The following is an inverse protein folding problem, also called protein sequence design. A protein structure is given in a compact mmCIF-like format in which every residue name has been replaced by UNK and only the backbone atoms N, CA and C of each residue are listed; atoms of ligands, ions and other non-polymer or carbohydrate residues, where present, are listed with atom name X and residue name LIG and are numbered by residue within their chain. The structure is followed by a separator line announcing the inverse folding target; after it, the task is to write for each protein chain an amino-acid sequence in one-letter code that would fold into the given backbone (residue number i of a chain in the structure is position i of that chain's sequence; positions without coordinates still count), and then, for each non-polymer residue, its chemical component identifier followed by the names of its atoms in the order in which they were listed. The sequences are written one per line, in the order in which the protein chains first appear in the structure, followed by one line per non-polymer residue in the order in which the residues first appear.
data_IF_302554847530
#
_entry.id   IF_302554847530
#
_cell.length_a   1.000
_cell.length_b   1.000
_cell.length_c   1.000
_cell.angle_alpha   90.00
_cell.angle_beta   90.00
_cell.angle_gamma   90.00
#
_symmetry.space_group_name_H-M   'P 1'
#
loop_
_entity.id
_entity.type
_entity.pdbx_description
1 polymer ?
#
# COMPACT_ATOMS: atom_id res chain seq x y z
N UNK A 1 -3.02 -0.56 -12.87
CA UNK A 1 -2.61 -0.79 -11.60
C UNK A 1 -2.89 -0.26 -10.72
N UNK A 2 -3.35 -0.78 -9.19
CA UNK A 2 -3.30 -0.05 -7.95
C UNK A 2 -1.94 0.10 -7.22
N UNK A 3 -1.38 1.81 -7.23
CA UNK A 3 -0.28 1.32 -6.34
C UNK A 3 -0.91 2.18 -4.93
N UNK A 4 -0.40 1.95 -3.67
CA UNK A 4 -0.57 1.85 -2.49
C UNK A 4 0.55 2.29 -1.79
N UNK A 5 1.18 3.47 -1.61
CA UNK A 5 1.84 4.11 -1.32
C UNK A 5 1.95 3.63 0.27
N UNK A 6 2.60 2.90 1.51
CA UNK A 6 2.51 2.49 2.64
C UNK A 6 3.94 2.12 3.52
N UNK A 7 2.97 2.46 5.08
CA UNK A 7 4.90 2.37 5.52
C UNK A 7 4.98 0.87 5.72
N UNK A 8 5.65 0.48 6.34
CA UNK A 8 6.32 -1.21 5.55
C UNK A 8 5.39 -1.40 7.24
N UNK A 9 5.57 -1.17 8.89
CA UNK A 9 5.23 -1.41 9.81
C UNK A 9 3.85 -1.34 10.25
N UNK A 10 2.83 -1.65 10.40
CA UNK A 10 1.27 -1.51 10.85
C UNK A 10 0.43 -1.09 9.55
N UNK A 11 0.44 -0.20 8.56
CA UNK A 11 0.10 -0.17 7.95
C UNK A 11 -0.04 -0.81 6.60
N UNK A 12 0.88 -1.57 6.03
CA UNK A 12 0.79 -2.63 5.04
C UNK A 12 0.62 -4.14 5.66
N UNK A 13 0.07 -4.30 6.92
CA UNK A 13 -0.34 -5.36 7.53
C UNK A 13 -1.83 -5.11 7.62
N UNK A 14 -2.61 -4.16 7.83
CA UNK A 14 -3.49 -3.34 8.18
C UNK A 14 -4.31 -3.77 6.57
N UNK A 15 -3.55 -2.87 5.78
CA UNK A 15 -4.06 -3.43 4.19
C UNK A 15 -4.06 -4.87 3.49
N UNK A 16 -3.11 -5.58 4.27
CA UNK A 16 -3.07 -6.75 3.93
C UNK A 16 -4.50 -7.44 4.24
N UNK A 17 -4.28 -7.35 5.52
CA UNK A 17 -6.33 -8.12 6.47
C UNK A 17 -6.97 -7.20 5.80
N UNK A 18 -7.31 -6.23 5.50
CA UNK A 18 -8.49 -6.06 4.50
C UNK A 18 -8.64 -6.67 2.98
N UNK A 19 -7.32 -6.79 2.57
CA UNK A 19 -7.76 -7.08 1.22
C UNK A 19 -7.62 -8.92 1.18
N UNK A 20 -7.15 -9.50 2.22
CA UNK A 20 -7.44 -10.95 2.60
C UNK A 20 -9.26 -10.99 2.75
N UNK A 21 -9.97 -10.03 4.07
CA UNK A 21 -10.67 -10.33 3.97
C UNK A 21 -11.44 -9.99 2.59
N UNK A 22 -11.16 -9.25 1.60
CA UNK A 22 -12.24 -9.35 -0.07
C UNK A 22 -11.83 -10.33 -0.64
N UNK A 23 -10.75 -11.18 -0.25
CA UNK A 23 -10.10 -12.11 -1.28
C UNK A 23 -11.48 -13.15 -0.28
N UNK A 24 -10.95 -13.52 0.86
CA UNK A 24 -12.20 -14.52 1.37
C UNK A 24 -13.52 -14.64 0.60
N UNK A 25 -14.28 -13.13 0.87
CA UNK A 25 -15.30 -12.78 0.98
C UNK A 25 -16.02 -13.53 -0.75
N UNK A 26 -14.69 -13.53 -1.79
CA UNK A 26 -15.36 -13.31 -3.40
C UNK A 26 -14.95 -12.02 -3.91
N UNK A 27 -14.87 -10.67 -3.32
CA UNK A 27 -14.71 -9.66 -3.91
C UNK A 27 -13.27 -9.32 -4.58
N UNK A 28 -12.62 -10.05 -4.26
CA UNK A 28 -11.00 -9.80 -4.71
C UNK A 28 -10.91 -10.85 -5.19
N UNK A 29 -10.83 -11.05 -6.37
CA UNK A 29 -10.06 -12.88 -6.92
C UNK A 29 -9.93 -12.40 -8.19
N UNK A 30 -8.81 -13.35 -9.08
CA UNK A 30 -7.89 -12.74 -10.05
C UNK A 30 -7.15 -11.86 -10.12
N UNK A 31 -7.19 -10.86 -9.06
CA UNK A 31 -5.87 -9.70 -9.26
C UNK A 31 -4.35 -10.22 -8.23
N UNK A 32 -3.37 -10.00 -8.76
CA UNK A 32 -1.93 -10.35 -7.82
C UNK A 32 -1.60 -9.18 -6.92
N UNK A 33 -1.34 -9.02 -5.84
CA UNK A 33 -1.04 -8.28 -5.13
C UNK A 33 0.67 -8.76 -4.70
N UNK A 34 1.10 -7.64 -4.80
CA UNK A 34 2.97 -7.23 -4.69
C UNK A 34 3.17 -6.33 -3.27
N UNK A 35 3.34 -6.89 -2.08
CA UNK A 35 4.27 -6.63 -1.20
C UNK A 35 5.50 -6.11 -1.70
N UNK A 36 6.21 -4.89 -1.80
CA UNK A 36 7.12 -4.38 -2.63
C UNK A 36 8.04 -3.79 -1.95
N UNK A 37 8.44 -4.90 -0.52
CA UNK A 37 8.93 -4.00 0.78
C UNK A 37 9.83 -5.11 1.59
N UNK A 38 11.09 -5.12 1.31
CA UNK A 38 11.56 -6.59 2.29
C UNK A 38 11.34 -6.22 4.05
N UNK A 39 11.30 -5.09 4.23
CA UNK A 39 10.89 -4.50 5.83
C UNK A 39 9.88 -5.55 6.16
N UNK A 40 8.61 -4.47 5.06
CA UNK A 40 7.32 -5.15 5.06
C UNK A 40 7.14 -6.66 5.52
N UNK A 41 7.53 -7.63 4.86
CA UNK A 41 7.99 -8.65 4.27
C UNK A 41 8.85 -9.58 6.02
N UNK A 42 9.47 -8.77 6.74
CA UNK A 42 10.25 -9.64 7.78
C UNK A 42 9.22 -9.28 9.39
N UNK A 43 8.40 -7.81 8.70
CA UNK A 43 7.24 -7.23 9.93
C UNK A 43 6.23 -8.21 10.09
N UNK A 44 5.92 -8.57 8.66
CA UNK A 44 4.72 -9.45 8.93
C UNK A 44 4.82 -10.96 9.47
N UNK A 45 6.00 -11.37 9.53
CA UNK A 45 6.43 -12.47 9.73
C UNK A 45 6.57 -12.81 11.39
N UNK A 46 7.04 -11.24 12.04
CA UNK A 46 6.43 -10.60 13.27
C UNK A 46 5.24 -11.09 13.82
N UNK A 47 4.98 -10.11 13.00
CA UNK A 47 2.69 -10.21 13.40
C UNK A 47 2.51 -11.51 13.57
N UNK A 48 2.59 -12.28 12.23
CA UNK A 48 2.30 -13.92 12.55
C UNK A 48 2.79 -14.22 13.51
N UNK A 49 3.64 -14.59 14.27
CA UNK A 49 4.28 -15.49 15.05
C UNK A 49 4.01 -14.74 16.55
N UNK A 50 3.24 -13.32 16.74
CA UNK A 50 2.52 -12.91 17.91
C UNK A 50 1.21 -12.35 17.68
N UNK A 51 0.25 -13.78 17.59
CA UNK A 51 -1.06 -13.60 17.68
C UNK A 51 -1.76 -12.92 18.67
N UNK A 52 -1.20 -12.67 20.06
CA UNK A 52 -1.48 -12.68 21.28
C UNK A 52 -1.42 -10.42 21.18
N UNK A 53 -1.12 -10.19 20.19
CA UNK A 53 -1.11 -8.68 20.25
C UNK A 53 -2.44 -8.28 19.44
N UNK A 54 -2.97 -9.46 18.84
CA UNK A 54 -3.91 -8.70 18.16
C UNK A 54 -5.41 -8.25 18.98
N UNK A 55 -6.31 -8.26 18.13
CA UNK A 55 -7.46 -7.28 18.87
C UNK A 55 -8.55 -8.70 18.67
N UNK A 56 -9.49 -8.54 19.41
CA UNK A 56 -10.41 -9.70 19.16
C UNK A 56 -11.13 -9.65 18.03
N UNK A 57 -10.99 -8.52 16.86
CA UNK A 57 -11.64 -8.78 15.51
C UNK A 57 -10.88 -9.84 14.41
N UNK A 58 -9.51 -9.53 14.84
CA UNK A 58 -8.41 -10.01 14.25
C UNK A 58 -8.32 -11.52 14.47
N UNK A 59 -8.67 -11.87 16.27
CA UNK A 59 -9.16 -13.10 16.61
C UNK A 59 -10.20 -14.20 16.00
N UNK A 60 -11.51 -13.66 16.02
CA UNK A 60 -12.71 -14.02 15.62
C UNK A 60 -12.09 -14.17 14.06
N UNK A 61 -11.49 -13.40 13.30
CA UNK A 61 -11.46 -13.54 11.28
C UNK A 61 -10.32 -14.76 11.80
N UNK A 62 -9.22 -15.26 12.32
CA UNK A 62 -8.31 -16.61 12.66
C UNK A 62 -8.91 -17.56 12.98
N UNK A 63 -10.10 -17.33 13.20
CA UNK A 63 -10.59 -18.90 13.67
C UNK A 63 -11.54 -19.04 11.88
N UNK A 64 -11.65 -18.45 11.38
CA UNK A 64 -11.73 -18.76 9.64
C UNK A 64 -10.75 -18.53 8.93
N UNK A 65 -9.80 -17.90 8.85
CA UNK A 65 -8.38 -18.07 8.15
C UNK A 65 -7.36 -18.16 8.75
N UNK A 66 -6.26 -19.26 8.98
CA UNK A 66 -4.71 -18.73 9.67
C UNK A 66 -4.03 -18.37 9.51
N UNK A 67 -4.27 -17.22 8.60
CA UNK A 67 -3.13 -16.14 7.96
C UNK A 67 -3.85 -15.34 7.20
N UNK A 68 -4.75 -14.34 8.31
CA UNK A 68 -4.92 -12.84 7.96
C UNK A 68 -4.11 -12.12 6.96
N UNK A 69 -2.68 -12.38 7.00
CA UNK A 69 -1.96 -11.41 5.95
C UNK A 69 -1.15 -11.78 4.86
N UNK A 70 -1.62 -13.25 3.82
CA UNK A 70 -1.63 -13.92 2.93
C UNK A 70 -3.30 -15.12 2.50
N UNK A 71 -2.91 -15.19 0.92
CA UNK A 71 -3.34 -15.93 0.22
C UNK A 71 -2.47 -16.47 -1.09
N UNK A 72 -3.16 -17.09 -1.99
CA UNK A 72 -2.73 -17.49 -2.99
C UNK A 72 -2.32 -16.58 -3.83
N UNK A 73 -2.96 -15.39 -4.42
CA UNK A 73 -2.55 -14.19 -5.11
C UNK A 73 -1.25 -12.70 -4.50
N UNK A 74 -1.19 -13.15 -3.03
CA UNK A 74 -0.18 -12.27 -2.42
C UNK A 74 1.35 -12.88 -2.96
N UNK A 75 2.04 -11.79 -3.10
CA UNK A 75 3.48 -11.95 -3.39
C UNK A 75 4.67 -10.82 -2.54
N UNK A 76 5.15 -11.65 -2.22
CA UNK A 76 6.24 -10.37 -1.69
C UNK A 76 7.54 -10.51 -2.66
N UNK A 77 8.04 -9.79 -2.50
CA UNK A 77 8.72 -9.23 -3.87
C UNK A 77 10.70 -8.31 -2.97
N UNK A 78 10.80 -9.75 -3.00
CA UNK A 78 12.67 -9.49 -2.22
C UNK A 78 13.90 -8.58 -2.95
N UNK A 79 13.79 -8.92 -4.42
CA UNK A 79 15.13 -8.47 -4.84
C UNK A 79 14.44 -7.13 -5.96
N UNK A 80 15.81 -6.18 -6.12
CA UNK A 80 15.25 -5.30 -6.98
C UNK A 80 15.11 -5.80 -8.46
N UNK A 81 15.30 -6.76 -8.85
CA UNK A 81 14.91 -7.17 -10.51
C UNK A 81 13.68 -7.17 -10.61
N UNK A 82 12.79 -8.42 -9.18
CA UNK A 82 11.37 -8.52 -9.23
C UNK A 82 10.62 -7.09 -9.25
N UNK A 83 11.29 -6.23 -8.45
CA UNK A 83 10.50 -5.14 -8.35
C UNK A 83 10.62 -3.92 -9.42
N UNK A 84 12.08 -4.16 -10.45
CA UNK A 84 11.93 -3.08 -11.66
C UNK A 84 10.58 -4.27 -12.48
N UNK A 85 10.65 -5.54 -12.92
CA UNK A 85 9.62 -6.35 -13.26
C UNK A 85 8.03 -5.77 -13.16
N UNK A 86 7.95 -5.71 -12.26
CA UNK A 86 6.65 -4.76 -11.87
C UNK A 86 6.34 -3.80 -12.40
N UNK A 87 6.74 -2.76 -12.63
CA UNK A 87 7.24 -1.38 -13.44
C UNK A 87 6.47 -1.56 -14.86
N UNK A 88 7.60 -2.66 -15.69
CA UNK A 88 7.59 -3.27 -17.15
C UNK A 88 6.25 -3.77 -17.28
N UNK A 89 6.17 -5.14 -16.67
CA UNK A 89 4.83 -5.73 -16.95
C UNK A 89 3.48 -4.97 -17.02
N UNK A 90 2.54 -5.19 -18.39
CA UNK A 90 1.18 -4.75 -17.99
C UNK A 90 0.16 -5.31 -17.64
N UNK A 91 0.27 -6.18 -17.14
CA UNK A 91 -0.62 -6.85 -16.11
C UNK A 91 -1.46 -6.20 -14.86
N UNK A 92 -2.64 -6.56 -14.72
CA UNK A 92 -3.54 -5.59 -13.78
C UNK A 92 -2.89 -6.78 -12.39
N UNK A 93 -2.51 -5.52 -11.46
CA UNK A 93 -2.20 -6.16 -9.88
C UNK A 93 -2.24 -4.88 -8.97
N UNK A 94 -2.23 -5.01 -7.77
CA UNK A 94 -1.90 -4.41 -6.63
C UNK A 94 -0.68 -4.15 -6.29
N UNK A 95 0.17 -2.96 -6.02
CA UNK A 95 1.71 -2.60 -5.43
C UNK A 95 0.98 -2.29 -4.58
N UNK A 96 1.62 -2.21 -3.14
CA UNK A 96 1.77 -2.06 -1.83
C UNK A 96 3.44 -1.74 -1.70
N UNK A 97 3.72 -0.86 -1.36
CA UNK A 97 5.27 -0.06 -1.26
C UNK A 97 5.60 1.36 -0.47
N UNK A 98 6.57 1.01 0.36
CA UNK A 98 7.52 2.03 1.08
C UNK A 98 8.03 2.90 0.76
N UNK A 99 7.81 4.11 0.53
CA UNK A 99 7.60 4.60 1.88
C UNK A 99 6.01 5.13 1.95
N UNK A 100 5.12 5.02 3.01
CA UNK A 100 3.58 6.00 2.95
C UNK A 100 3.09 6.85 2.38
N UNK A 101 4.51 7.95 2.83
CA UNK A 101 4.43 9.07 2.01
C UNK A 101 5.03 9.53 0.76
N UNK A 102 5.43 8.34 0.05
CA UNK A 102 6.07 8.23 -0.96
C UNK A 102 7.46 8.87 -1.84
N UNK A 103 7.89 9.75 -0.66
CA UNK A 103 9.19 10.59 -0.65
C UNK A 103 10.53 9.36 -1.11
N UNK A 104 10.83 8.22 -0.54
CA UNK A 104 11.56 7.34 -0.91
C UNK A 104 11.59 5.60 -0.93
N UNK A 105 12.31 4.87 -0.82
CA UNK A 105 11.69 3.23 -1.23
C UNK A 105 11.41 3.51 -2.37
N UNK A 106 10.75 2.29 -2.89
CA UNK A 106 10.35 0.98 -4.13
C UNK A 106 9.22 2.15 -4.53
N UNK A 107 8.49 2.51 -3.59
CA UNK A 107 7.17 3.22 -4.02
C UNK A 107 7.13 4.36 -5.40
N UNK A 108 8.60 4.90 -4.91
CA UNK A 108 9.00 5.90 -5.61
C UNK A 108 9.27 5.78 -7.04
N UNK A 109 9.83 4.75 -7.63
CA UNK A 109 10.01 4.33 -8.35
C UNK A 109 8.69 3.49 -9.23
N UNK A 110 7.97 2.91 -8.61
CA UNK A 110 6.72 2.64 -9.26
C UNK A 110 6.08 4.01 -9.87
N UNK A 111 5.76 5.15 -8.82
CA UNK A 111 4.92 6.69 -8.83
C UNK A 111 5.86 6.91 -10.52
N UNK A 112 7.14 6.97 -10.98
CA UNK A 112 7.87 7.12 -11.78
C UNK A 112 7.08 6.51 -12.70
N UNK A 113 7.22 5.03 -12.82
CA UNK A 113 6.69 4.82 -13.75
C UNK A 113 5.23 4.44 -14.31
N UNK A 114 4.66 4.94 -13.52
CA UNK A 114 3.11 4.52 -13.87
C UNK A 114 1.89 5.97 -13.40
N UNK A 115 2.65 7.04 -12.99
CA UNK A 115 1.82 8.08 -12.87
C UNK A 115 1.34 8.30 -14.02
N UNK A 116 1.74 8.53 -15.07
CA UNK A 116 2.19 9.08 -16.31
C UNK A 116 0.79 8.07 -17.41
N UNK A 117 0.48 7.13 -16.86
CA UNK A 117 -0.29 6.12 -17.63
C UNK A 117 -2.09 6.31 -16.95
N UNK A 118 -3.48 6.96 -17.57
CA UNK A 118 -4.48 6.95 -17.22
C UNK A 118 -5.40 5.97 -16.45
N UNK A 119 -4.99 4.66 -17.19
CA UNK A 119 -5.34 3.36 -16.70
C UNK A 119 -5.10 2.89 -15.37
N UNK A 120 -4.23 4.13 -14.65
CA UNK A 120 -3.45 3.25 -13.01
C UNK A 120 -4.37 4.18 -12.36
N UNK A 121 -4.13 3.30 -11.00
CA UNK A 121 -4.86 4.31 -9.37
C UNK A 121 -3.71 4.64 -8.70
N UNK A 122 -3.46 5.50 -8.68
CA UNK A 122 -2.52 5.73 -6.62
C UNK A 122 -3.75 5.89 -5.71
N UNK A 123 -3.73 4.70 -4.63
CA UNK A 123 -4.51 5.23 -3.20
C UNK A 123 -3.72 5.71 -2.04
N UNK A 124 -3.40 6.64 -1.85
CA UNK A 124 -3.30 7.42 -0.64
C UNK A 124 -4.09 6.87 0.10
N UNK A 125 -3.46 5.93 1.34
CA UNK A 125 -4.08 5.50 2.40
C UNK A 125 -3.36 6.10 4.31
N UNK A 126 -4.03 7.04 4.91
CA UNK A 126 -3.50 7.52 5.84
C UNK A 126 -3.23 9.52 5.46
N UNK A 127 -2.15 9.73 6.57
CA UNK A 127 -1.74 11.01 6.07
C UNK A 127 -0.73 11.20 5.81
N UNK A 128 -0.77 12.52 4.72
CA UNK A 128 0.94 12.98 4.21
C UNK A 128 0.65 14.07 4.68
N UNK A 129 2.06 14.04 5.72
CA UNK A 129 3.14 15.57 5.79
C UNK A 129 3.35 16.35 4.47
N UNK A 130 2.61 17.53 5.09
CA UNK A 130 3.15 18.88 3.71
C UNK A 130 4.60 18.73 3.41
N UNK A 131 4.67 19.28 2.03
CA UNK A 131 6.09 19.02 1.35
C UNK A 131 6.56 17.42 1.15
N UNK A 132 5.82 16.87 1.36
CA UNK A 132 5.84 15.20 0.21
C UNK A 132 5.42 15.03 -0.84
N UNK A 133 6.27 13.85 -1.20
CA UNK A 133 5.03 13.56 -2.70
C UNK A 133 3.87 13.16 -2.68
N UNK A 134 3.67 12.25 -1.66
CA UNK A 134 2.25 11.80 -1.27
C UNK A 134 1.24 13.14 -0.77
N UNK A 135 2.18 14.17 0.01
CA UNK A 135 0.51 15.30 -0.31
C UNK A 135 0.64 15.96 -1.37
N UNK A 136 1.67 15.82 -2.31
CA UNK A 136 1.21 16.25 -3.37
C UNK A 136 0.68 15.93 -4.25
N UNK A 137 0.01 14.59 -4.33
CA UNK A 137 -0.47 13.84 -5.31
C UNK A 137 -1.87 13.78 -4.54
N UNK A 138 -2.04 14.06 -3.25
CA UNK A 138 -3.75 14.25 -2.84
C UNK A 138 -4.16 15.84 -3.40
N UNK A 139 -3.40 16.79 -3.43
CA UNK A 139 -3.26 18.01 -3.86
C UNK A 139 -3.79 17.86 -5.42
N UNK A 140 -3.81 16.72 -6.67
CA UNK A 140 -4.27 16.29 -7.47
C UNK A 140 -3.42 17.61 -8.88
N UNK A 141 -2.10 17.48 -8.71
CA UNK A 141 -1.37 18.34 -9.66
C UNK A 141 -1.20 17.69 -10.93
N UNK A 142 -0.98 18.67 -12.24
CA UNK A 142 -1.02 18.13 -13.72
C UNK A 142 0.19 17.78 -13.98
N UNK A 143 1.46 17.87 -12.68
CA UNK A 143 2.36 17.09 -12.91
C UNK A 143 2.94 17.19 -11.37
N UNK A 144 4.23 16.28 -11.17
CA UNK A 144 4.88 16.33 -10.07
C UNK A 144 6.27 15.93 -10.48
N UNK A 145 7.46 16.53 -9.67
CA UNK A 145 8.90 15.82 -9.93
C UNK A 145 9.65 14.71 -9.27
N UNK A 146 9.57 14.25 -9.86
CA UNK A 146 10.48 12.73 -9.35
C UNK A 146 12.07 12.66 -10.55
N UNK A 147 12.95 12.15 -9.32
CA UNK A 147 14.37 11.69 -9.96
C UNK A 147 15.11 12.96 -10.42
N UNK A 148 14.08 14.60 -10.71
CA UNK A 148 14.47 15.75 -11.19
C UNK A 148 13.82 15.45 -12.51
N UNK A 149 12.75 14.60 -12.66
CA UNK A 149 12.39 14.70 -13.99
C UNK A 149 10.88 14.78 -13.80
N UNK A 150 10.11 15.76 -14.81
CA UNK A 150 8.74 16.13 -14.24
C UNK A 150 7.87 14.70 -14.97
N UNK A 151 6.96 14.38 -14.01
CA UNK A 151 5.95 12.91 -14.61
C UNK A 151 4.32 13.64 -14.19
N UNK A 152 3.85 13.76 -15.68
CA UNK A 152 2.25 14.27 -15.88
C UNK A 152 1.75 13.24 -15.05
N UNK A 153 1.01 13.81 -14.09
CA UNK A 153 -0.55 12.80 -13.17
C UNK A 153 -1.47 12.57 -13.96
N UNK A 154 -1.63 11.75 -14.68
CA UNK A 154 -2.80 11.01 -15.44
C UNK A 154 -3.14 9.66 -14.64
N UNK A 155 -3.05 8.90 -14.04
CA UNK A 155 -3.18 8.18 -13.06
C UNK A 155 -4.01 8.41 -12.13
N UNK A 156 -5.32 8.27 -11.98
CA UNK A 156 -6.43 9.01 -10.75
C UNK A 156 -5.56 8.68 -9.49
N UNK A 157 -6.02 9.69 -8.83
CA UNK A 157 -5.15 9.52 -7.32
C UNK A 157 -6.64 9.73 -6.49
N UNK A 158 -6.70 8.58 -5.55
CA UNK A 158 -7.77 8.11 -4.44
C UNK A 158 -7.16 8.42 -3.29
N UNK A 159 -7.76 8.87 -1.88
CA UNK A 159 -8.01 9.12 -0.71
C UNK A 159 -8.32 8.52 0.01
N UNK A 160 -8.42 7.47 0.77
CA UNK A 160 -9.13 7.01 2.03
C UNK A 160 -8.44 7.08 3.51
N UNK A 161 -8.82 7.59 4.32
CA UNK A 161 -8.84 8.48 5.26
C UNK A 161 -9.20 7.76 6.12
N UNK A 162 -10.14 7.12 6.26
CA UNK A 162 -10.99 5.92 7.30
C UNK A 162 -9.60 5.07 7.73
N UNK A 163 -8.54 5.03 7.25
CA UNK A 163 -6.90 4.11 8.11
C UNK A 163 -6.72 5.01 8.74
N UNK A 164 -6.64 6.24 9.25
CA UNK A 164 -6.01 7.17 9.78
C UNK A 164 -6.00 6.75 11.10
N UNK A 165 -4.22 6.07 11.98
CA UNK A 165 -4.49 5.93 13.22
C UNK A 165 -4.13 7.54 13.73
N UNK A 166 -4.08 8.76 13.58
CA UNK A 166 -3.67 10.19 13.78
C UNK A 166 -4.80 10.46 14.65
N UNK A 167 -4.53 10.72 16.31
CA UNK A 167 -5.81 11.40 16.47
C UNK A 167 -6.18 12.87 15.95
N UNK A 168 -7.18 13.31 15.88
CA UNK A 168 -7.46 14.57 15.58
C UNK A 168 -7.30 15.95 16.79
N UNK A 169 -7.61 17.29 16.36
CA UNK A 169 -7.64 17.87 17.03
C UNK A 169 -8.49 17.83 18.63
N UNK A 170 -9.96 17.45 17.79
CA UNK A 170 -11.15 17.21 19.40
C UNK A 170 -10.69 16.02 20.17
N UNK A 171 -10.07 14.87 19.39
CA UNK A 171 -9.15 13.69 20.62
C UNK A 171 -8.52 13.59 21.19
N UNK A 172 -7.56 14.50 21.19
CA UNK A 172 -6.01 15.30 21.72
C UNK A 172 -6.73 16.23 22.49
N UNK A 173 -7.88 16.76 23.05
CA UNK A 173 -8.59 18.07 23.86
C UNK A 173 -9.49 17.11 24.70
N UNK A 174 -10.00 15.82 24.61
CA UNK A 174 -10.40 14.82 25.55
C UNK A 174 -9.06 14.21 26.93
#
# INVERSE_FOLDING_TARGET
KLIIPAFSIGRTQEILYRLDKMYTSGKLQNINVYVDSPLAMNATEIFVIHPECFDDEIHEYMQKDENPFGWNNMHYVKDANQSKALNTSTEPCIIIAASGMANAGRVKHHLFHQLDKPQNTVLIVGYCAQGTLGQKLVDKPESVNIFHQEIKVRASVEIMSSMSAHADQPELLQ
#
